data_IF_596138726371
#
_entry.id   IF_596138726371
#
_cell.length_a   1.000
_cell.length_b   1.000
_cell.length_c   1.000
_cell.angle_alpha   90.00
_cell.angle_beta   90.00
_cell.angle_gamma   90.00
#
_symmetry.space_group_name_H-M   'P 1'
#
loop_
_entity.id
_entity.type
_entity.pdbx_description
1 polymer ?
#
# COMPACT_ATOMS: atom_id res chain seq x y z
N UNK A 1 7.76 -9.22 9.83
CA UNK A 1 9.13 -9.43 9.76
C UNK A 1 9.63 -9.56 8.44
N UNK A 2 8.60 -10.16 7.36
CA UNK A 2 9.40 -10.38 6.14
C UNK A 2 9.47 -9.27 5.06
N UNK A 3 8.44 -8.50 5.59
CA UNK A 3 8.44 -7.00 4.50
C UNK A 3 9.50 -6.07 4.90
N UNK A 4 9.77 -6.05 6.03
CA UNK A 4 11.01 -5.76 6.41
C UNK A 4 12.59 -6.00 5.65
N UNK A 5 12.29 -6.81 5.82
CA UNK A 5 13.52 -7.72 5.42
C UNK A 5 13.92 -7.61 3.60
N UNK A 6 12.68 -7.68 2.90
CA UNK A 6 12.73 -7.07 1.56
C UNK A 6 13.22 -5.89 1.38
N UNK A 7 12.64 -5.06 2.63
CA UNK A 7 13.30 -3.82 2.33
C UNK A 7 14.19 -3.61 2.19
N UNK A 8 15.16 -4.01 3.87
CA UNK A 8 16.40 -4.09 3.90
C UNK A 8 17.53 -4.87 2.72
N UNK A 9 16.59 -5.51 2.25
CA UNK A 9 18.01 -6.00 0.94
C UNK A 9 17.77 -5.36 -0.48
N UNK A 10 16.11 -4.76 -0.51
CA UNK A 10 16.25 -3.79 -1.43
C UNK A 10 16.89 -2.33 -1.32
N UNK A 11 17.49 -2.14 -0.34
CA UNK A 11 18.21 -1.04 -0.04
C UNK A 11 19.63 -0.87 -0.22
N UNK A 12 20.21 -2.56 0.77
CA UNK A 12 21.48 -3.06 0.06
C UNK A 12 21.85 -3.00 -1.15
N UNK A 13 20.66 -3.22 -2.23
CA UNK A 13 21.59 -3.60 -4.08
C UNK A 13 20.59 -2.19 -4.88
N UNK A 14 20.43 -0.91 -3.74
CA UNK A 14 19.94 -0.15 -5.15
C UNK A 14 20.78 0.35 -5.75
N UNK A 15 20.44 0.45 -6.75
CA UNK A 15 21.31 0.97 -7.97
C UNK A 15 21.51 2.80 -8.02
N UNK A 16 20.40 3.05 -7.69
CA UNK A 16 19.79 4.42 -7.83
C UNK A 16 19.18 5.11 -6.40
N UNK A 17 19.91 5.01 -5.46
CA UNK A 17 19.05 5.72 -4.40
C UNK A 17 19.37 7.43 -4.25
N UNK A 18 18.96 8.26 -5.22
CA UNK A 18 18.33 9.29 -5.35
C UNK A 18 17.36 9.12 -6.15
N UNK A 19 16.97 8.42 -6.70
CA UNK A 19 16.06 8.27 -7.53
C UNK A 19 15.30 7.20 -6.92
N UNK A 20 15.48 5.99 -6.61
CA UNK A 20 14.72 5.18 -6.51
C UNK A 20 14.21 4.31 -4.89
N UNK A 21 13.33 4.37 -4.53
CA UNK A 21 12.19 3.92 -3.34
C UNK A 21 11.52 3.01 -3.55
N UNK A 22 11.06 1.99 -2.80
CA UNK A 22 10.45 1.10 -2.32
C UNK A 22 9.23 1.05 -1.78
N UNK A 23 8.13 -0.11 -2.17
CA UNK A 23 6.96 -0.61 -1.72
C UNK A 23 6.53 -1.78 -1.03
N UNK A 24 6.48 -2.26 -0.16
CA UNK A 24 6.16 -3.78 0.03
C UNK A 24 4.63 -3.49 -0.73
N UNK A 25 4.35 -4.54 -1.80
CA UNK A 25 2.53 -4.54 -2.08
C UNK A 25 2.62 -6.40 -1.31
N UNK A 26 1.32 -6.22 -1.52
CA UNK A 26 0.63 -7.42 -0.60
C UNK A 26 -0.43 -7.96 -1.69
N UNK A 27 -0.36 -9.45 -1.98
CA UNK A 27 -1.34 -9.74 -2.40
C UNK A 27 -3.36 -9.51 -1.88
N UNK A 28 -3.95 -8.81 -2.46
CA UNK A 28 -5.13 -8.51 -1.99
C UNK A 28 -6.12 -9.55 -1.30
N UNK A 29 -5.98 -10.91 -1.83
CA UNK A 29 -7.05 -11.52 -0.70
C UNK A 29 -6.73 -11.56 0.35
N UNK A 30 -4.74 -11.09 0.93
CA UNK A 30 -4.23 -11.67 2.20
C UNK A 30 -4.60 -10.10 2.80
N UNK A 31 -5.48 -9.43 2.75
CA UNK A 31 -5.92 -8.16 3.54
C UNK A 31 -7.50 -7.73 3.23
N UNK A 32 -8.10 -8.70 3.32
CA UNK A 32 -9.08 -8.42 3.21
C UNK A 32 -9.78 -8.69 4.47
N UNK A 33 -11.04 -8.25 5.29
CA UNK A 33 -11.72 -8.31 6.42
C UNK A 33 -12.72 -9.27 6.36
N UNK A 34 -13.11 -10.04 6.78
CA UNK A 34 -14.75 -11.22 7.20
C UNK A 34 -15.80 -10.67 7.48
N UNK A 35 -15.22 -9.34 7.70
CA UNK A 35 -16.40 -8.57 8.89
C UNK A 35 -17.41 -7.21 7.63
N UNK A 36 -16.38 -6.96 7.26
CA UNK A 36 -16.78 -5.73 5.98
C UNK A 36 -16.34 -5.68 5.40
N UNK A 37 -16.34 -3.97 4.64
CA UNK A 37 -15.49 -3.37 3.39
C UNK A 37 -14.30 -3.26 3.98
N UNK A 38 -13.64 -3.19 3.10
CA UNK A 38 -12.53 -2.29 3.39
C UNK A 38 -11.93 -1.44 2.13
N UNK A 39 -11.12 -0.40 2.44
CA UNK A 39 -10.42 0.12 1.43
C UNK A 39 -8.87 0.01 1.46
N UNK A 40 -8.55 -0.04 -0.06
CA UNK A 40 -7.21 -0.23 -0.55
C UNK A 40 -6.51 0.10 -1.59
N UNK A 41 -5.35 1.06 -1.60
CA UNK A 41 -4.40 1.10 -2.41
C UNK A 41 -4.38 0.10 -3.49
N UNK A 42 -5.19 -0.48 -4.69
CA UNK A 42 -4.57 -1.20 -5.65
C UNK A 42 -3.74 -0.48 -6.66
N UNK A 43 -2.58 -0.88 -6.72
CA UNK A 43 -0.76 -0.89 -7.88
C UNK A 43 -0.91 -1.66 -9.03
N UNK A 44 -0.95 -0.36 -10.25
CA UNK A 44 -0.56 -1.28 -11.33
C UNK A 44 1.49 -1.18 -11.25
N UNK A 45 1.84 -1.88 -11.99
CA UNK A 45 3.58 -1.69 -11.95
C UNK A 45 3.50 -2.03 -14.00
N UNK A 46 4.58 -1.75 -14.11
CA UNK A 46 5.35 -2.08 -15.23
C UNK A 46 6.03 -3.41 -15.48
N UNK A 47 6.89 -3.98 -16.21
CA UNK A 47 7.51 -5.11 -16.97
C UNK A 47 8.49 -5.07 -15.64
N UNK A 48 8.97 -3.71 -15.38
CA UNK A 48 10.39 -4.38 -14.10
C UNK A 48 10.15 -3.77 -13.12
N UNK A 49 8.75 -4.24 -12.71
CA UNK A 49 7.80 -4.30 -11.06
C UNK A 49 8.16 -2.37 -10.73
N UNK A 50 7.89 -1.26 -11.46
CA UNK A 50 8.12 -0.28 -11.01
C UNK A 50 7.09 -0.08 -10.46
N UNK A 51 6.62 1.16 -9.85
CA UNK A 51 4.93 1.68 -9.72
C UNK A 51 4.69 2.04 -10.82
N UNK A 52 3.45 2.26 -11.15
CA UNK A 52 2.76 2.92 -12.25
C UNK A 52 2.16 3.64 -11.93
N UNK A 53 1.03 3.22 -10.82
CA UNK A 53 -0.23 3.71 -10.52
C UNK A 53 -0.67 3.28 -8.88
N UNK A 54 -1.22 4.37 -8.35
CA UNK A 54 -2.07 3.30 -7.39
C UNK A 54 -3.77 3.88 -6.86
N UNK A 55 -3.99 3.34 -7.34
CA UNK A 55 -5.69 3.49 -7.52
C UNK A 55 -6.19 3.04 -5.58
N UNK A 56 -6.81 3.88 -5.52
CA UNK A 56 -7.30 3.71 -3.99
C UNK A 56 -9.25 3.41 -4.20
N UNK A 57 -9.28 1.73 -4.10
CA UNK A 57 -10.68 1.28 -3.98
C UNK A 57 -11.17 1.25 -2.56
N UNK A 58 -12.51 1.53 -2.54
CA UNK A 58 -13.31 1.52 -1.52
C UNK A 58 -13.97 0.49 -1.91
N UNK A 59 -14.83 0.18 -0.50
CA UNK A 59 -16.18 -1.08 -0.75
C UNK A 59 -15.41 -2.39 -1.31
N UNK A 60 -14.05 -2.64 -1.37
CA UNK A 60 -13.56 -4.26 -1.35
C UNK A 60 -14.52 -4.97 -0.17
N UNK A 61 -14.66 -6.47 -0.77
CA UNK A 61 -15.38 -7.13 -0.17
C UNK A 61 -15.04 -8.56 -0.62
N UNK A 62 -14.51 -9.58 0.16
CA UNK A 62 -14.11 -11.06 -0.17
C UNK A 62 -15.09 -11.65 -1.31
N UNK A 63 -14.83 -12.53 -2.14
CA UNK A 63 -15.80 -13.64 -2.77
C UNK A 63 -15.42 -14.85 -2.68
N UNK A 64 -16.28 -15.77 -3.46
CA UNK A 64 -15.72 -17.10 -3.33
C UNK A 64 -14.70 -17.22 -4.08
N UNK A 65 -14.01 -18.61 -3.74
CA UNK A 65 -12.75 -18.49 -4.61
C UNK A 65 -11.47 -18.00 -4.44
N UNK A 66 -11.55 -16.90 -3.15
CA UNK A 66 -10.38 -16.15 -2.95
C UNK A 66 -10.18 -14.78 -3.48
N UNK A 67 -11.39 -14.53 -4.24
CA UNK A 67 -11.38 -13.44 -5.18
C UNK A 67 -12.23 -12.02 -4.39
N UNK A 68 -12.41 -11.06 -4.93
CA UNK A 68 -12.71 -9.81 -4.18
C UNK A 68 -13.93 -9.23 -5.43
N UNK A 69 -13.97 -8.21 -4.70
CA UNK A 69 -15.26 -7.14 -5.62
C UNK A 69 -14.62 -5.99 -5.07
N UNK A 70 -15.38 -5.04 -5.10
CA UNK A 70 -15.35 -3.29 -5.23
C UNK A 70 -16.83 -2.75 -5.80
N UNK A 71 -17.04 -1.77 -4.70
CA UNK A 71 -18.45 -0.92 -5.65
C UNK A 71 -17.69 0.66 -5.48
N UNK A 72 -18.14 0.92 -6.97
CA UNK A 72 -17.72 2.21 -7.60
C UNK A 72 -19.21 3.55 -6.59
N UNK A 73 -18.76 4.38 -6.83
CA UNK A 73 -19.86 5.18 -6.17
C UNK A 73 -20.51 5.98 -6.86
N UNK A 74 -20.86 5.48 -7.87
CA UNK A 74 -22.22 5.07 -8.60
C UNK A 74 -23.17 3.62 -8.68
N UNK A 75 -22.71 3.11 -7.62
CA UNK A 75 -22.98 1.75 -7.18
C UNK A 75 -22.90 0.63 -8.05
N UNK A 76 -21.92 0.91 -9.43
CA UNK A 76 -21.36 -0.42 -10.04
C UNK A 76 -20.51 -1.55 -9.19
N UNK A 77 -20.60 -2.44 -9.45
CA UNK A 77 -19.67 -3.24 -8.78
C UNK A 77 -19.13 -4.06 -9.97
N UNK A 78 -17.59 -3.97 -9.41
CA UNK A 78 -16.56 -4.58 -10.22
C UNK A 78 -15.74 -5.57 -9.82
N UNK A 79 -15.54 -7.00 -10.30
CA UNK A 79 -14.99 -8.35 -10.04
C UNK A 79 -13.49 -7.67 -10.09
N UNK A 80 -12.84 -8.09 -8.69
CA UNK A 80 -11.40 -8.17 -8.59
C UNK A 80 -10.87 -9.84 -8.64
N UNK A 81 -9.76 -10.11 -8.76
CA UNK A 81 -9.26 -11.74 -9.05
C UNK A 81 -8.71 -12.04 -7.69
N UNK A 82 -8.28 -10.93 -7.04
CA UNK A 82 -7.59 -11.26 -5.76
C UNK A 82 -6.05 -11.43 -5.39
N UNK A 83 -5.43 -11.86 -6.72
CA UNK A 83 -4.28 -11.51 -6.82
C UNK A 83 -3.62 -10.01 -6.94
N UNK A 84 -4.42 -9.12 -7.04
CA UNK A 84 -3.94 -7.74 -7.23
C UNK A 84 -2.79 -7.31 -6.46
N UNK A 85 -2.16 -6.32 -6.86
CA UNK A 85 -1.23 -5.59 -5.65
C UNK A 85 -1.59 -4.75 -4.72
N UNK A 86 -1.62 -4.74 -3.49
CA UNK A 86 -2.37 -3.88 -2.68
C UNK A 86 -1.87 -3.15 -1.57
N UNK A 87 -1.18 -1.91 -1.70
CA UNK A 87 -0.77 -0.82 -0.62
C UNK A 87 -1.14 -1.14 0.79
N UNK A 88 -0.49 -1.40 1.43
CA UNK A 88 -0.63 -1.00 3.26
C UNK A 88 0.18 -0.26 3.37
N UNK A 89 0.39 0.58 3.01
CA UNK A 89 1.47 1.97 3.39
C UNK A 89 2.47 1.34 4.21
N UNK A 90 3.34 0.42 3.26
CA UNK A 90 4.84 -0.24 3.58
C UNK A 90 5.80 0.29 2.62
N UNK A 91 6.58 1.49 3.02
CA UNK A 91 7.22 2.20 2.15
C UNK A 91 8.61 2.32 2.69
N UNK A 92 9.88 2.52 1.61
CA UNK A 92 11.06 1.92 1.75
C UNK A 92 11.29 3.56 1.22
N UNK A 93 12.02 4.12 2.16
CA UNK A 93 12.03 5.38 1.60
C UNK A 93 13.42 5.74 1.21
N UNK A 94 14.55 6.10 0.62
CA UNK A 94 16.11 6.83 0.57
C UNK A 94 15.46 8.65 1.13
N UNK A 95 16.95 9.03 1.58
CA UNK A 95 16.38 10.07 2.49
C UNK A 95 16.54 11.34 1.33
N UNK A 96 16.48 10.74 -0.05
CA UNK A 96 16.35 12.15 -1.01
C UNK A 96 15.02 12.02 -0.87
N UNK A 97 14.20 11.92 -0.54
CA UNK A 97 12.62 11.64 -0.76
C UNK A 97 12.00 13.01 -0.31
N UNK A 98 12.71 12.95 1.15
CA UNK A 98 12.68 14.56 1.97
C UNK A 98 12.72 15.90 1.23
N UNK A 99 13.52 15.94 0.60
CA UNK A 99 13.72 16.57 -0.63
C UNK A 99 12.69 17.60 -1.83
N UNK A 100 11.96 15.99 -2.12
CA UNK A 100 11.15 15.98 -3.59
C UNK A 100 9.53 16.67 -1.99
N UNK A 101 9.29 15.73 -1.39
CA UNK A 101 8.18 15.80 -0.44
C UNK A 101 7.81 17.55 0.09
N UNK A 102 9.05 17.90 0.50
CA UNK A 102 9.14 19.38 0.63
C UNK A 102 8.49 20.57 -0.41
N UNK A 103 9.06 20.36 -1.38
CA UNK A 103 8.74 21.13 -2.64
C UNK A 103 7.17 20.99 -3.07
N UNK A 104 6.74 19.33 -2.81
CA UNK A 104 5.60 19.11 -2.97
C UNK A 104 4.08 19.91 -2.10
N UNK A 105 4.87 19.39 -0.92
CA UNK A 105 4.12 20.12 0.41
C UNK A 105 3.98 21.63 0.10
N UNK A 106 4.68 22.43 -0.19
CA UNK A 106 5.00 23.70 -0.47
C UNK A 106 3.70 24.11 -1.46
N UNK A 107 3.93 23.16 -2.33
CA UNK A 107 2.93 23.53 -3.32
C UNK A 107 1.80 22.85 -2.85
N UNK A 108 1.11 21.98 -1.98
CA UNK A 108 -0.04 21.68 -1.33
C UNK A 108 -0.27 22.54 -0.60
N UNK A 109 0.25 23.15 0.26
CA UNK A 109 -0.16 24.36 1.33
C UNK A 109 -0.44 25.28 0.42
N UNK A 110 0.01 25.73 -0.54
CA UNK A 110 -0.09 26.82 -1.30
C UNK A 110 -1.75 26.99 -2.19
N UNK A 111 -2.49 25.68 -2.56
CA UNK A 111 -3.23 25.34 -2.77
C UNK A 111 -4.55 24.90 -1.91
N UNK A 112 -4.32 24.64 -1.28
CA UNK A 112 -5.09 23.56 -0.35
C UNK A 112 -4.87 24.08 1.19
N UNK A 113 -3.64 24.69 1.55
CA UNK A 113 -3.83 24.51 3.16
C UNK A 113 -4.68 25.49 4.16
N UNK A 114 -5.76 26.35 3.35
CA UNK A 114 -6.83 26.66 3.97
C UNK A 114 -8.45 25.65 4.13
N UNK A 115 -7.72 25.08 3.62
CA UNK A 115 -9.20 23.61 3.58
C UNK A 115 -9.14 22.83 4.56
N UNK A 116 -10.32 23.04 5.59
CA UNK A 116 -10.28 22.04 6.82
C UNK A 116 -9.88 20.49 7.36
N UNK A 117 -9.97 20.14 5.66
CA UNK A 117 -10.24 18.75 5.64
C UNK A 117 -9.01 17.92 4.86
N UNK A 118 -8.48 19.30 4.24
CA UNK A 118 -7.42 18.39 3.28
C UNK A 118 -6.16 17.67 3.73
N UNK A 119 -5.72 16.56 3.17
CA UNK A 119 -4.76 16.54 4.01
C UNK A 119 -3.94 15.70 2.47
N UNK A 120 -2.60 15.81 3.15
CA UNK A 120 -1.44 15.32 2.19
C UNK A 120 -1.17 14.13 2.06
N UNK A 121 -1.51 12.71 1.31
CA UNK A 121 -1.04 11.58 1.72
C UNK A 121 0.20 11.36 0.82
N UNK A 122 0.61 10.55 1.50
CA UNK A 122 1.90 9.61 1.00
C UNK A 122 1.26 8.81 -0.50
N UNK A 123 0.59 8.32 -0.70
CA UNK A 123 0.26 7.55 -1.90
C UNK A 123 0.40 8.50 -3.05
N UNK A 124 -0.63 9.64 -3.29
CA UNK A 124 -0.80 10.34 -3.78
C UNK A 124 0.55 11.40 -3.65
N UNK A 125 1.38 11.59 -2.65
CA UNK A 125 3.01 12.74 -3.29
C UNK A 125 3.73 11.71 -4.44
N UNK A 126 3.26 10.01 -3.58
CA UNK A 126 4.36 9.51 -4.42
C UNK A 126 3.98 8.75 -5.96
N UNK A 127 2.58 8.94 -5.86
CA UNK A 127 2.04 8.92 -7.70
C UNK A 127 2.46 10.37 -8.28
N UNK A 128 2.18 11.18 -7.79
CA UNK A 128 2.48 12.99 -8.31
C UNK A 128 4.52 12.90 -8.91
N UNK A 129 5.17 12.29 -7.50
CA UNK A 129 6.49 12.44 -7.72
C UNK A 129 6.90 11.82 -9.15
N UNK A 130 6.31 10.67 -9.15
CA UNK A 130 6.72 9.71 -10.33
C UNK A 130 5.76 10.19 -11.89
N UNK A 131 4.93 10.61 -11.41
CA UNK A 131 4.74 11.30 -12.66
C UNK A 131 5.05 12.30 -13.62
N UNK A 132 5.58 13.00 -12.26
CA UNK A 132 7.22 14.25 -12.81
C UNK A 132 8.53 13.37 -13.08
N UNK A 133 8.85 12.23 -13.29
CA UNK A 133 10.17 11.82 -13.27
C UNK A 133 11.14 11.69 -12.16
N UNK A 134 10.74 12.20 -11.21
CA UNK A 134 11.31 13.04 -9.66
C UNK A 134 12.16 11.17 -9.26
N UNK A 135 11.21 10.62 -8.90
CA UNK A 135 11.06 9.47 -8.40
C UNK A 135 10.69 7.83 -8.90
N UNK A 136 11.37 7.03 -8.61
CA UNK A 136 10.53 5.83 -9.26
C UNK A 136 10.67 4.78 -7.95
N UNK A 137 9.40 4.09 -8.14
CA UNK A 137 9.08 3.05 -6.76
C UNK A 137 8.78 1.57 -6.83
N UNK A 138 10.05 0.81 -6.60
CA UNK A 138 9.94 -0.54 -7.30
C UNK A 138 9.01 -1.36 -5.83
N UNK A 139 8.23 -1.94 -6.32
CA UNK A 139 7.23 -2.67 -5.62
C UNK A 139 7.67 -4.27 -5.57
N UNK A 140 7.90 -4.60 -4.20
CA UNK A 140 8.34 -5.95 -3.62
C UNK A 140 7.19 -6.52 -3.19
N UNK A 141 6.61 -7.39 -3.79
CA UNK A 141 5.81 -8.26 -3.37
C UNK A 141 6.22 -9.54 -2.12
N UNK A 142 5.24 -9.41 -1.03
CA UNK A 142 4.88 -9.89 -0.28
C UNK A 142 3.99 -10.71 -0.15
N UNK A 143 4.07 -12.14 -0.09
CA UNK A 143 3.08 -13.30 0.26
C UNK A 143 2.49 -13.49 1.52
N UNK A 144 2.83 -12.69 2.56
CA UNK A 144 2.78 -12.85 3.73
C UNK A 144 0.94 -12.07 3.98
N UNK A 145 0.13 -12.79 5.03
CA UNK A 145 -1.15 -12.25 5.40
C UNK A 145 -0.95 -11.17 5.77
N UNK A 146 -1.18 -9.87 5.70
CA UNK A 146 -1.91 -8.59 6.52
C UNK A 146 -3.15 -8.95 7.56
N UNK A 147 -3.05 -8.34 8.33
CA UNK A 147 -4.42 -8.51 9.42
C UNK A 147 -4.15 -7.16 10.12
N UNK A 148 -5.00 -6.85 10.83
CA UNK A 148 -5.25 -5.16 11.33
C UNK A 148 -6.66 -5.32 11.94
N UNK A 149 -7.09 -4.25 13.03
CA UNK A 149 -8.09 -4.28 13.61
C UNK A 149 -8.75 -3.23 13.12
N UNK A 150 -9.87 -3.48 11.82
CA UNK A 150 -10.46 -2.39 11.04
C UNK A 150 -11.57 -2.62 11.99
N UNK A 151 -12.57 -3.40 12.12
CA UNK A 151 -13.51 -4.16 13.00
C UNK A 151 -13.12 -4.38 14.22
N UNK A 152 -14.08 -4.27 15.43
CA UNK A 152 -14.33 -5.11 16.63
C UNK A 152 -13.86 -6.24 16.85
N UNK A 153 -14.09 -6.90 15.74
CA UNK A 153 -14.35 -8.51 15.63
C UNK A 153 -13.22 -9.27 14.85
N UNK A 154 -12.32 -8.18 14.43
CA UNK A 154 -11.20 -8.78 13.81
C UNK A 154 -10.16 -8.83 15.11
N UNK A 155 -10.25 -8.04 16.09
CA UNK A 155 -9.22 -8.35 17.33
C UNK A 155 -8.84 -9.95 18.09
N UNK A 156 -9.95 -10.44 18.12
CA UNK A 156 -9.74 -11.99 18.32
C UNK A 156 -8.87 -12.93 17.44
N UNK A 157 -8.70 -12.78 15.98
CA UNK A 157 -8.24 -13.31 15.05
C UNK A 157 -6.99 -12.71 14.76
N UNK A 158 -6.76 -11.65 15.07
CA UNK A 158 -5.37 -10.45 14.80
C UNK A 158 -4.92 -11.08 16.20
N UNK A 159 -5.25 -10.99 17.38
CA UNK A 159 -4.28 -11.67 18.77
C UNK A 159 -4.09 -13.19 18.66
N UNK A 160 -4.92 -13.83 18.01
CA UNK A 160 -4.63 -15.44 17.71
C UNK A 160 -3.13 -15.52 16.60
N UNK A 161 -3.48 -14.47 15.77
CA UNK A 161 -2.32 -14.60 14.44
C UNK A 161 -1.08 -14.10 15.14
N UNK A 162 -1.23 -13.34 15.74
CA UNK A 162 0.13 -12.88 16.47
C UNK A 162 0.60 -13.79 17.92
N UNK A 163 0.06 -14.32 18.35
CA UNK A 163 0.24 -15.32 19.47
C UNK A 163 0.42 -16.80 18.48
N UNK A 164 0.42 -17.00 17.18
CA UNK A 164 0.74 -18.27 16.64
C UNK A 164 2.05 -17.44 15.79
N UNK A 165 2.66 -16.49 15.41
CA UNK A 165 3.54 -16.13 14.75
C UNK A 165 5.01 -16.44 15.99
N UNK A 166 4.20 -15.73 17.28
CA UNK A 166 5.30 -15.84 18.29
C UNK A 166 5.62 -17.10 18.68
N UNK A 167 4.18 -17.74 18.58
CA UNK A 167 4.88 -19.45 19.09
C UNK A 167 5.47 -20.16 17.83
N UNK A 168 5.47 -20.02 16.37
CA UNK A 168 5.95 -20.19 15.59
C UNK A 168 7.55 -19.76 15.21
N UNK A 169 8.23 -18.72 16.23
CA UNK A 169 9.82 -18.01 16.21
C UNK A 169 9.55 -17.05 15.07
N UNK A 170 8.70 -16.32 14.46
CA UNK A 170 8.67 -15.52 13.28
C UNK A 170 8.66 -14.21 14.07
N UNK A 171 8.32 -13.82 15.45
CA UNK A 171 8.21 -12.89 16.34
C UNK A 171 9.58 -13.06 17.22
#
# INVERSE_FOLDING_TARGET
RSAYALLAQAFAVNPEPRKRHFMVGFTLRNTLSEFGTVSRGICETDADSLLTEVVERTDILPAPGGKARFTDADGTVHPLTGDEIASMNCWGFMPSIFDELGGLFEEFLSRRGTEMKSEFYIPFAVSELSHRQKISVQVLTSTDSWFGVTYREDKPMVQKSIRDLVAGGIY
#
